data_IF_549441998002
#
_entry.id   IF_549441998002
#
_cell.length_a   1.000
_cell.length_b   1.000
_cell.length_c   1.000
_cell.angle_alpha   90.00
_cell.angle_beta   90.00
_cell.angle_gamma   90.00
#
_symmetry.space_group_name_H-M   'P 1'
#
loop_
_entity.id
_entity.type
_entity.pdbx_description
1 polymer ?
#
# COMPACT_ATOMS: atom_id res chain seq x y z
N UNK A 1 -12.73 8.69 1.46
CA UNK A 1 -11.01 7.50 0.70
C UNK A 1 -12.19 6.50 0.50
N UNK A 2 -11.69 5.85 -0.90
CA UNK A 2 -11.92 4.61 -1.72
C UNK A 2 -10.83 3.84 -2.08
N UNK A 3 -11.06 2.24 -1.27
CA UNK A 3 -9.96 1.33 -1.58
C UNK A 3 -10.36 0.36 -2.25
N UNK A 4 -9.31 0.00 -3.23
CA UNK A 4 -9.21 -0.95 -4.45
C UNK A 4 -8.20 -1.84 -4.10
N UNK A 5 -8.96 -3.08 -4.05
CA UNK A 5 -7.65 -4.33 -3.89
C UNK A 5 -6.82 -4.48 -5.13
N UNK A 6 -5.69 -4.67 -5.18
CA UNK A 6 -4.87 -4.73 -5.91
C UNK A 6 -4.41 -6.18 -6.11
N UNK A 7 -3.86 -6.68 -5.50
CA UNK A 7 -3.62 -7.92 -5.11
C UNK A 7 -3.13 -8.42 -3.67
N UNK A 8 -2.54 -9.92 -3.27
CA UNK A 8 -2.38 -10.60 -1.95
C UNK A 8 -1.03 -11.50 -2.28
N UNK A 9 -0.25 -11.53 -1.33
CA UNK A 9 0.83 -12.55 -1.18
C UNK A 9 0.78 -13.75 0.05
N UNK A 10 1.46 -14.58 0.26
CA UNK A 10 1.56 -15.51 1.30
C UNK A 10 2.59 -15.11 1.71
N UNK A 11 2.67 -15.26 3.23
CA UNK A 11 4.31 -15.32 4.22
C UNK A 11 3.90 -16.23 4.79
N UNK A 12 4.84 -17.13 4.80
CA UNK A 12 4.11 -18.46 5.52
C UNK A 12 3.02 -19.00 5.61
N UNK A 13 1.98 -18.86 6.72
CA UNK A 13 0.89 -19.36 6.72
C UNK A 13 0.00 -18.10 6.46
N UNK A 14 0.62 -16.81 6.64
CA UNK A 14 -0.49 -15.71 6.63
C UNK A 14 -0.38 -15.15 5.13
N UNK A 15 -2.01 -14.90 4.97
CA UNK A 15 -2.37 -14.12 3.89
C UNK A 15 -2.25 -12.69 3.79
N UNK A 16 -1.34 -12.13 3.06
CA UNK A 16 -1.46 -10.12 3.29
C UNK A 16 -2.18 -9.98 2.20
N UNK A 17 -2.84 -9.16 2.36
CA UNK A 17 -3.67 -8.52 1.11
C UNK A 17 -3.22 -6.90 0.98
N UNK A 18 -3.19 -6.28 -0.05
CA UNK A 18 -2.34 -4.94 -0.46
C UNK A 18 -3.83 -4.05 -1.36
N UNK A 19 -4.06 -3.05 -0.88
CA UNK A 19 -4.90 -2.39 -1.67
C UNK A 19 -4.33 -0.95 -1.66
N UNK A 20 -4.64 -0.39 -3.10
CA UNK A 20 -4.63 1.40 -2.94
C UNK A 20 -5.66 2.05 -2.38
N UNK A 21 -5.13 3.11 -1.83
CA UNK A 21 -6.07 3.96 -1.65
C UNK A 21 -6.21 5.45 -2.27
N UNK A 22 -7.57 5.46 -2.44
CA UNK A 22 -7.83 6.70 -3.11
C UNK A 22 -8.14 7.77 -2.31
N UNK A 23 -7.92 9.21 -1.91
CA UNK A 23 -8.26 10.23 -1.58
C UNK A 23 -8.57 11.45 -2.18
N UNK A 24 -9.91 11.94 -1.86
CA UNK A 24 -9.73 13.24 -2.98
C UNK A 24 -9.41 14.88 -1.45
N UNK A 25 -8.21 15.53 -2.19
CA UNK A 25 -7.69 16.48 -1.00
C UNK A 25 -8.18 17.92 -2.00
N UNK A 26 -9.06 18.73 -2.06
CA UNK A 26 -9.49 20.05 -2.21
C UNK A 26 -8.91 20.19 -3.60
N UNK A 27 -9.93 19.25 -4.20
CA UNK A 27 -10.34 19.15 -5.71
C UNK A 27 -8.87 17.90 -6.68
N UNK A 28 -7.93 17.59 -5.77
CA UNK A 28 -6.95 16.31 -6.30
C UNK A 28 -7.13 15.54 -5.50
N UNK A 29 -6.81 14.43 -6.36
CA UNK A 29 -6.87 12.80 -6.42
C UNK A 29 -5.39 13.04 -5.84
N UNK A 30 -4.91 12.23 -4.34
CA UNK A 30 -3.77 11.93 -3.91
C UNK A 30 -4.10 10.30 -3.62
N UNK A 31 -2.84 9.04 -3.59
CA UNK A 31 -3.11 7.93 -3.36
C UNK A 31 -2.25 7.76 -2.26
N UNK A 32 -2.61 6.22 -2.05
CA UNK A 32 -1.99 5.60 -0.53
C UNK A 32 -2.11 3.85 -0.54
N UNK A 33 -1.29 3.61 0.08
CA UNK A 33 -1.38 1.88 0.14
C UNK A 33 -2.09 1.35 1.85
N UNK A 34 -2.84 0.61 1.72
CA UNK A 34 -3.08 -0.49 2.75
C UNK A 34 -2.60 -1.53 2.71
N UNK A 35 -2.20 -2.21 4.04
CA UNK A 35 -1.70 -3.61 3.84
C UNK A 35 -1.76 -4.44 4.91
N UNK A 36 -2.84 -5.39 5.11
CA UNK A 36 -3.58 -6.22 6.05
C UNK A 36 -3.12 -7.56 6.41
N UNK A 37 -3.02 -8.65 7.25
CA UNK A 37 -2.98 -9.74 7.23
C UNK A 37 -3.08 -10.16 8.79
N UNK A 38 -4.06 -11.27 8.97
CA UNK A 38 -4.32 -11.68 10.69
C UNK A 38 -4.51 -11.25 11.56
N UNK A 39 -5.64 -10.18 10.95
CA UNK A 39 -5.74 -9.15 12.09
C UNK A 39 -5.18 -7.36 12.29
N UNK A 40 -4.42 -7.68 11.66
CA UNK A 40 -3.07 -6.34 11.50
C UNK A 40 -3.33 -5.81 10.83
N UNK A 41 -3.21 -4.22 10.33
CA UNK A 41 -3.03 -3.99 9.06
C UNK A 41 -2.64 -2.54 9.31
N UNK A 42 -1.93 -1.60 8.39
CA UNK A 42 -1.19 -0.40 7.72
C UNK A 42 -1.82 0.77 7.27
N UNK A 43 -2.31 1.58 7.45
CA UNK A 43 -2.71 2.49 6.75
C UNK A 43 -2.06 3.58 6.17
N UNK A 44 -1.67 4.17 5.16
CA UNK A 44 -0.49 5.36 4.88
C UNK A 44 -1.37 5.43 3.63
N UNK A 45 -2.12 6.45 4.16
CA UNK A 45 -3.24 7.73 2.92
C UNK A 45 -1.65 8.55 2.40
N UNK A 46 -2.02 9.26 1.04
CA UNK A 46 -1.42 10.15 0.39
C UNK A 46 -0.09 9.97 0.50
N UNK A 47 0.36 8.69 -0.13
CA UNK A 47 1.78 8.97 -0.35
C UNK A 47 2.13 9.75 -2.08
N UNK A 48 1.49 9.60 -2.69
CA UNK A 48 1.89 10.39 -4.22
C UNK A 48 0.22 10.97 -5.17
N UNK A 49 0.40 11.87 -5.67
CA UNK A 49 -0.54 11.98 -6.56
C UNK A 49 -0.80 11.17 -7.94
N UNK A 50 0.22 9.90 -7.77
CA UNK A 50 0.69 9.39 -9.49
C UNK A 50 0.27 7.82 -9.17
N UNK A 51 -1.17 7.71 -10.14
CA UNK A 51 -1.91 6.34 -9.59
C UNK A 51 -1.21 5.33 -10.42
N UNK A 52 -0.15 5.49 -11.14
CA UNK A 52 0.93 4.37 -11.86
C UNK A 52 1.68 3.86 -10.49
N UNK A 53 2.86 5.65 -10.06
CA UNK A 53 3.22 5.56 -8.94
C UNK A 53 2.94 3.95 -8.08
N UNK A 54 1.96 4.85 -7.23
CA UNK A 54 1.50 3.89 -6.06
C UNK A 54 1.05 2.56 -6.77
N UNK A 55 0.78 2.35 -7.89
CA UNK A 55 0.54 0.80 -8.72
C UNK A 55 1.72 0.08 -7.96
N UNK A 56 2.98 0.65 -8.72
CA UNK A 56 4.14 0.00 -8.91
C UNK A 56 4.95 0.07 -7.69
N UNK A 57 4.66 0.78 -6.57
CA UNK A 57 4.66 0.60 -5.33
C UNK A 57 4.28 -0.70 -4.97
N UNK A 58 2.66 -0.80 -5.52
CA UNK A 58 1.79 -1.84 -4.53
C UNK A 58 2.16 -3.25 -5.11
N UNK A 59 2.85 -3.11 -6.34
CA UNK A 59 3.92 -4.79 -6.79
C UNK A 59 5.00 -4.74 -6.53
N UNK A 60 6.02 -4.01 -5.95
CA UNK A 60 6.66 -4.03 -4.94
C UNK A 60 6.55 -4.76 -3.96
N UNK A 61 5.56 -4.14 -3.25
CA UNK A 61 4.90 -4.57 -1.57
C UNK A 61 4.67 -6.18 -1.89
N UNK A 62 4.27 -6.26 -2.85
CA UNK A 62 3.01 -7.82 -2.96
C UNK A 62 4.75 -8.54 -3.25
N UNK A 63 5.62 -8.39 -4.29
CA UNK A 63 6.45 -8.86 -4.75
C UNK A 63 7.33 -9.51 -3.23
N UNK A 64 7.67 -8.45 -2.62
CA UNK A 64 8.07 -8.66 -1.26
C UNK A 64 7.45 -9.20 0.08
N UNK A 65 6.44 -9.84 -0.07
CA UNK A 65 5.73 -10.27 1.13
C UNK A 65 5.79 -8.91 2.16
N UNK A 66 5.51 -7.94 1.99
CA UNK A 66 5.98 -6.88 3.01
C UNK A 66 4.70 -6.88 3.54
N UNK A 67 4.77 -7.09 5.19
CA UNK A 67 3.81 -6.83 6.46
C UNK A 67 3.06 -5.68 6.48
N UNK A 68 2.00 -5.87 6.80
CA UNK A 68 2.08 -4.27 8.11
C UNK A 68 2.68 -3.53 8.68
N UNK A 69 3.35 -4.50 9.86
CA UNK A 69 4.29 -3.92 10.35
C UNK A 69 5.56 -3.55 10.01
N UNK A 70 6.20 -3.71 8.52
CA UNK A 70 7.62 -3.47 8.03
C UNK A 70 6.51 -2.12 6.70
N UNK A 71 5.73 -2.11 6.95
CA UNK A 71 4.59 -1.26 5.52
C UNK A 71 5.46 0.34 5.37
N UNK A 72 5.29 0.41 6.48
CA UNK A 72 6.00 1.99 6.52
C UNK A 72 7.19 2.39 6.45
N UNK A 73 7.76 1.57 6.76
CA UNK A 73 9.25 1.72 6.54
C UNK A 73 9.97 1.38 5.29
N UNK A 74 9.27 0.72 4.54
CA UNK A 74 9.70 0.49 2.69
C UNK A 74 8.84 1.38 2.06
N UNK A 75 7.77 2.00 2.45
CA UNK A 75 7.16 3.09 1.76
C UNK A 75 7.93 4.85 2.16
N UNK A 76 8.67 4.57 3.39
CA UNK A 76 9.45 5.78 3.41
C UNK A 76 10.53 5.78 2.43
N UNK A 77 11.35 4.17 2.77
CA UNK A 77 12.52 3.87 1.72
C UNK A 77 12.18 4.45 0.43
N UNK A 78 11.37 3.83 -0.14
CA UNK A 78 10.63 4.50 -1.42
C UNK A 78 10.53 5.86 -1.89
N UNK A 79 10.29 6.85 -1.10
CA UNK A 79 10.03 7.99 -0.97
C UNK A 79 11.43 8.94 -1.03
N UNK A 80 12.57 8.04 -0.65
CA UNK A 80 13.59 8.81 -0.84
C UNK A 80 14.75 8.12 -1.89
N UNK A 81 13.72 7.78 -3.14
CA UNK A 81 14.61 7.00 -4.44
C UNK A 81 14.19 8.20 -4.92
#
# INVERSE_FOLDING_TARGET
MRRIFVGDAACGQKLIRYYLLEHEIAGRTCYGIQVETGGEKAVIPCITPSQVAVLALAERLIRGCVTPVTARDVVEDWLLT
#
